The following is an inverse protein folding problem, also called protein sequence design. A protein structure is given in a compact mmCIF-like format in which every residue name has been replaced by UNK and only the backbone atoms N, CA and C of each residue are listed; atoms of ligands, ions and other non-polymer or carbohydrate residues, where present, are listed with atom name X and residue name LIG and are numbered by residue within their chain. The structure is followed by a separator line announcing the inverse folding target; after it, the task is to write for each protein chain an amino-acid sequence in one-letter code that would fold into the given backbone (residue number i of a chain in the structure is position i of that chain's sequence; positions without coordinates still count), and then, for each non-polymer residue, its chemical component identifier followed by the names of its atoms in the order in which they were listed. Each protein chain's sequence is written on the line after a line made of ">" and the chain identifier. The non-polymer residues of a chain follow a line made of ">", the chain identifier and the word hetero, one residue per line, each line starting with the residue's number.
data_IF_847156538017
#
_entry.id   IF_847156538017
#
_cell.length_a   1.000
_cell.length_b   1.000
_cell.length_c   1.000
_cell.angle_alpha   90.00
_cell.angle_beta   90.00
_cell.angle_gamma   90.00
#
_symmetry.space_group_name_H-M   'P 1'
#
loop_
_entity.id
_entity.type
_entity.pdbx_description
1 polymer ?
#
# COMPACT_ATOMS: atom_id res chain seq x y z
N UNK A 1 11.34 62.87 -39.82
CA UNK A 1 12.56 61.96 -40.33
C UNK A 1 13.87 61.80 -38.86
N UNK A 2 13.52 61.19 -37.68
CA UNK A 2 13.05 60.27 -36.99
C UNK A 2 12.51 60.07 -35.47
N UNK A 3 11.18 60.59 -35.11
CA UNK A 3 10.08 59.42 -34.52
C UNK A 3 11.31 58.75 -33.92
N UNK A 4 11.22 59.32 -32.52
CA UNK A 4 10.91 58.73 -31.01
C UNK A 4 11.33 58.32 -30.48
N UNK A 5 12.21 58.57 -28.94
CA UNK A 5 11.43 58.91 -27.82
C UNK A 5 11.67 57.59 -27.04
N UNK A 6 12.65 57.80 -26.39
CA UNK A 6 12.41 57.73 -24.97
C UNK A 6 12.10 57.06 -23.43
N UNK A 7 12.83 56.48 -22.97
CA UNK A 7 12.19 56.12 -21.37
C UNK A 7 10.66 55.74 -21.20
N UNK A 8 10.39 55.01 -20.40
CA UNK A 8 9.40 55.01 -19.62
C UNK A 8 9.15 53.35 -19.30
N UNK A 9 9.53 53.24 -17.59
CA UNK A 9 9.19 52.54 -16.82
C UNK A 9 8.04 51.85 -16.40
N UNK A 10 8.25 50.22 -16.19
CA UNK A 10 7.52 49.55 -15.14
C UNK A 10 5.58 49.69 -15.80
N UNK A 11 5.15 47.85 -14.62
CA UNK A 11 4.36 47.80 -14.73
C UNK A 11 3.34 46.43 -15.72
N UNK A 12 3.43 45.43 -15.20
CA UNK A 12 2.22 44.35 -15.21
C UNK A 12 2.03 43.71 -16.36
N UNK A 13 2.48 42.73 -16.41
CA UNK A 13 1.46 40.99 -16.91
C UNK A 13 2.36 40.04 -16.15
N UNK A 14 2.52 39.84 -15.05
CA UNK A 14 1.30 39.14 -14.04
C UNK A 14 0.88 38.22 -14.46
N UNK A 15 1.19 36.87 -14.50
CA UNK A 15 -0.03 35.85 -14.08
C UNK A 15 -0.75 34.94 -15.15
N UNK A 16 0.29 33.76 -15.63
CA UNK A 16 -1.01 32.83 -16.13
C UNK A 16 -0.25 32.05 -15.27
N UNK A 17 0.02 32.07 -13.71
CA UNK A 17 -0.14 31.31 -13.22
C UNK A 17 -1.72 31.02 -12.80
N UNK A 18 -2.20 29.78 -13.48
CA UNK A 18 -3.55 28.82 -14.01
C UNK A 18 -3.54 28.07 -12.47
N UNK A 19 -4.29 28.91 -11.66
CA UNK A 19 -4.82 28.26 -10.60
C UNK A 19 -5.14 26.97 -10.49
N UNK A 20 -4.68 26.17 -10.27
CA UNK A 20 -5.25 24.41 -9.99
C UNK A 20 -5.29 24.77 -8.76
N UNK A 21 -6.46 25.50 -8.26
CA UNK A 21 -7.58 25.08 -6.50
C UNK A 21 -7.22 23.61 -6.23
N UNK A 22 -6.58 23.81 -4.80
CA UNK A 22 -6.53 22.41 -4.27
C UNK A 22 -7.26 21.16 -4.67
N UNK A 23 -6.96 20.94 -6.00
CA UNK A 23 -7.34 19.37 -6.46
C UNK A 23 -6.66 18.29 -5.29
N UNK A 24 -7.36 17.63 -4.66
CA UNK A 24 -6.74 16.45 -3.96
C UNK A 24 -6.39 15.19 -4.86
N UNK A 25 -5.37 15.27 -5.14
CA UNK A 25 -5.06 14.39 -5.97
C UNK A 25 -5.78 13.44 -6.04
N UNK A 26 -6.67 12.69 -6.84
CA UNK A 26 -7.55 11.31 -6.45
C UNK A 26 -6.36 10.22 -6.03
N UNK A 27 -6.78 9.46 -5.02
CA UNK A 27 -5.61 8.15 -4.53
C UNK A 27 -5.29 7.52 -5.90
N UNK A 28 -4.03 7.06 -5.60
CA UNK A 28 -3.73 6.13 -6.93
C UNK A 28 -4.52 5.20 -6.94
N UNK A 29 -5.00 4.38 -6.01
CA UNK A 29 -6.25 3.31 -6.31
C UNK A 29 -7.31 3.52 -7.30
N UNK A 30 -8.15 4.75 -6.81
CA UNK A 30 -9.11 5.27 -7.52
C UNK A 30 -8.78 5.43 -9.14
N UNK A 31 -7.58 6.03 -9.22
CA UNK A 31 -7.45 5.98 -10.74
C UNK A 31 -7.11 4.57 -11.26
N UNK A 32 -6.66 3.89 -10.72
CA UNK A 32 -6.44 2.36 -11.09
C UNK A 32 -7.69 2.00 -11.69
N UNK A 33 -8.51 2.20 -10.66
CA UNK A 33 -10.28 1.69 -10.54
C UNK A 33 -10.71 2.12 -12.03
N UNK A 34 -10.18 3.85 -12.24
CA UNK A 34 -10.81 4.55 -13.56
C UNK A 34 -10.34 3.88 -14.25
N UNK A 35 -8.83 3.51 -14.96
CA UNK A 35 -7.94 3.19 -15.93
C UNK A 35 -8.63 1.72 -16.12
N UNK A 36 -9.06 0.99 -15.07
CA UNK A 36 -10.03 -0.08 -15.29
C UNK A 36 -10.70 -0.22 -15.90
N UNK A 37 -11.92 0.67 -15.72
CA UNK A 37 -13.25 0.86 -16.65
C UNK A 37 -12.87 1.59 -18.21
N UNK A 38 -12.08 2.43 -18.28
CA UNK A 38 -12.10 2.57 -19.30
C UNK A 38 -10.81 1.77 -20.69
N UNK A 39 -10.12 0.85 -19.90
CA UNK A 39 -9.26 0.08 -20.41
C UNK A 39 -9.00 -1.47 -19.98
N UNK A 40 -10.18 -1.85 -19.61
CA UNK A 40 -10.83 -3.47 -19.17
C UNK A 40 -9.74 -4.55 -19.51
N UNK A 41 -9.19 -4.45 -20.80
CA UNK A 41 -8.59 -5.66 -21.26
C UNK A 41 -6.78 -5.06 -20.38
N UNK A 42 -6.12 -4.12 -20.38
CA UNK A 42 -5.09 -3.90 -19.59
C UNK A 42 -4.53 -3.85 -18.43
N UNK A 43 -5.44 -3.27 -17.35
CA UNK A 43 -6.18 -2.87 -16.23
C UNK A 43 -7.37 -4.06 -15.41
N UNK A 44 -6.63 -4.60 -15.09
CA UNK A 44 -7.58 -5.15 -14.38
C UNK A 44 -7.90 -5.15 -13.01
N UNK A 45 -9.13 -5.01 -12.08
CA UNK A 45 -8.57 -4.56 -10.83
C UNK A 45 -9.13 -5.84 -9.95
N UNK A 46 -9.90 -6.56 -10.69
CA UNK A 46 -10.67 -8.14 -9.57
C UNK A 46 -10.02 -9.47 -10.45
N UNK A 47 -9.24 -9.74 -10.00
CA UNK A 47 -8.83 -10.90 -11.24
C UNK A 47 -7.43 -11.61 -11.44
N UNK A 48 -6.87 -11.93 -12.58
CA UNK A 48 -5.76 -12.33 -12.85
C UNK A 48 -5.30 -11.40 -14.04
N UNK A 49 -4.35 -11.14 -13.00
CA UNK A 49 -3.51 -9.52 -13.80
C UNK A 49 -2.30 -10.12 -15.43
N UNK A 50 -2.70 -9.28 -16.43
CA UNK A 50 -1.47 -9.52 -17.33
C UNK A 50 -0.87 -8.65 -17.18
N UNK A 51 0.27 -9.39 -17.64
CA UNK A 51 1.77 -8.73 -17.55
C UNK A 51 1.60 -7.10 -19.34
N UNK A 52 1.96 -5.94 -18.57
CA UNK A 52 1.86 -4.54 -19.38
C UNK A 52 2.55 -4.94 -20.65
N UNK A 53 2.44 -4.26 -21.62
CA UNK A 53 3.84 -3.45 -22.76
C UNK A 53 4.36 -3.23 -22.58
N UNK A 54 5.67 -2.97 -22.91
CA UNK A 54 6.71 -2.06 -22.43
C UNK A 54 6.62 -0.62 -22.59
N UNK A 55 6.20 0.43 -22.71
CA UNK A 55 5.92 1.89 -22.86
C UNK A 55 4.41 1.97 -22.93
N UNK A 56 3.88 1.15 -22.09
CA UNK A 56 2.59 1.45 -22.08
C UNK A 56 1.93 3.05 -21.26
N UNK A 57 2.83 3.38 -21.06
CA UNK A 57 2.46 4.92 -20.45
C UNK A 57 2.41 5.95 -21.49
N UNK A 58 3.30 5.88 -22.87
CA UNK A 58 3.52 6.42 -23.90
C UNK A 58 1.59 6.30 -24.70
N UNK A 59 1.51 5.15 -24.94
CA UNK A 59 0.14 4.85 -25.00
C UNK A 59 -1.02 5.59 -23.94
N UNK A 60 -1.01 5.07 -23.33
CA UNK A 60 -1.93 6.10 -22.26
C UNK A 60 -1.80 7.75 -22.20
N UNK A 61 -1.06 8.18 -22.55
CA UNK A 61 -0.61 9.53 -22.81
C UNK A 61 -1.23 10.40 -23.50
N UNK A 62 -1.41 9.95 -24.71
CA UNK A 62 -1.57 9.82 -26.06
C UNK A 62 -3.14 9.62 -25.77
N UNK A 63 -3.89 8.65 -25.40
CA UNK A 63 -5.40 8.13 -25.61
C UNK A 63 -6.42 9.15 -24.34
N UNK A 64 -5.53 9.61 -23.53
CA UNK A 64 -5.96 10.75 -22.19
C UNK A 64 -5.38 11.60 -22.34
N UNK A 65 -4.76 12.29 -23.60
CA UNK A 65 -4.30 13.62 -23.83
C UNK A 65 -5.61 14.52 -23.51
N UNK A 66 -6.55 14.16 -23.92
CA UNK A 66 -7.77 15.20 -23.81
C UNK A 66 -8.83 15.07 -22.46
N UNK A 67 -8.86 13.89 -21.51
CA UNK A 67 -9.10 13.65 -20.45
C UNK A 67 -8.22 14.76 -18.94
N UNK A 68 -8.81 15.71 -18.54
CA UNK A 68 -8.22 16.34 -17.86
C UNK A 68 -8.25 15.50 -16.02
N UNK A 69 -8.99 14.74 -15.88
CA UNK A 69 -8.71 13.59 -14.33
C UNK A 69 -8.06 12.63 -14.34
N UNK A 70 -6.88 13.01 -15.09
CA UNK A 70 -5.52 12.06 -15.08
C UNK A 70 -4.56 12.62 -15.36
N UNK A 71 -3.77 13.12 -14.28
CA UNK A 71 -1.91 13.80 -15.33
C UNK A 71 -1.29 12.96 -15.32
N UNK A 72 -0.42 13.40 -16.12
CA UNK A 72 0.68 12.51 -16.79
C UNK A 72 1.83 12.19 -15.35
N UNK A 73 2.12 13.14 -14.70
CA UNK A 73 2.27 12.96 -13.12
C UNK A 73 2.16 11.31 -12.10
N UNK A 74 0.47 11.61 -12.17
CA UNK A 74 -0.01 10.68 -11.40
C UNK A 74 -0.22 9.11 -12.75
N UNK A 75 -0.47 8.77 -13.88
CA UNK A 75 -0.04 8.16 -14.41
C UNK A 75 0.93 7.25 -13.64
N UNK A 76 1.87 8.05 -14.34
CA UNK A 76 3.65 7.02 -14.03
C UNK A 76 3.33 6.47 -12.27
N UNK A 77 2.80 7.65 -11.51
CA UNK A 77 2.79 6.87 -9.90
C UNK A 77 1.95 5.35 -10.09
N UNK A 78 0.77 6.08 -10.89
CA UNK A 78 -0.22 4.63 -10.67
C UNK A 78 0.54 3.41 -11.22
N UNK A 79 1.36 3.69 -12.22
CA UNK A 79 1.91 2.12 -13.22
C UNK A 79 2.44 2.04 -12.04
N UNK A 80 3.72 2.62 -11.75
CA UNK A 80 4.35 2.09 -10.74
C UNK A 80 3.82 1.16 -9.52
N UNK A 81 2.95 1.67 -9.07
CA UNK A 81 1.99 1.36 -7.94
C UNK A 81 1.34 -0.10 -8.18
N UNK A 82 0.85 -0.28 -9.58
CA UNK A 82 0.44 -1.07 -10.31
C UNK A 82 1.47 -1.93 -10.59
N UNK A 83 2.96 -2.18 -10.92
CA UNK A 83 3.56 -2.70 -11.29
C UNK A 83 4.27 -3.68 -10.14
N UNK A 84 4.14 -2.74 -8.80
CA UNK A 84 4.90 -3.23 -7.63
C UNK A 84 3.81 -4.09 -6.86
N UNK A 85 2.54 -4.47 -7.43
CA UNK A 85 1.62 -5.31 -6.87
C UNK A 85 1.57 -6.38 -6.61
N UNK A 86 1.68 -7.37 -5.52
CA UNK A 86 2.01 -8.62 -4.95
C UNK A 86 1.26 -9.17 -6.62
N UNK A 87 -0.10 -9.16 -7.00
CA UNK A 87 -0.71 -9.50 -8.14
C UNK A 87 -0.13 -8.99 -9.26
N UNK A 88 0.57 -8.21 -9.52
CA UNK A 88 1.29 -8.26 -10.98
C UNK A 88 3.01 -8.82 -10.89
N UNK A 89 3.06 -9.05 -9.74
CA UNK A 89 4.58 -9.70 -9.84
C UNK A 89 4.24 -10.93 -9.98
N UNK A 90 3.40 -11.60 -9.38
CA UNK A 90 2.39 -12.74 -9.64
C UNK A 90 2.62 -13.39 -10.82
N UNK A 91 1.70 -12.49 -11.95
CA UNK A 91 1.22 -12.63 -13.35
C UNK A 91 2.39 -12.69 -14.30
N UNK A 92 4.41 -11.74 -14.12
CA UNK A 92 5.68 -12.07 -14.58
C UNK A 92 6.04 -13.54 -14.49
N UNK A 93 5.30 -14.34 -15.55
CA UNK A 93 5.86 -15.65 -15.61
C UNK A 93 6.46 -15.91 -17.13
N UNK A 94 7.90 -16.49 -16.86
CA UNK A 94 8.22 -16.73 -18.47
C UNK A 94 7.37 -16.93 -19.20
N UNK A 95 7.49 -16.57 -20.54
CA UNK A 95 6.61 -16.99 -21.61
C UNK A 95 5.06 -16.76 -21.69
N UNK A 96 4.79 -15.29 -20.53
CA UNK A 96 4.21 -15.01 -20.38
C UNK A 96 3.69 -13.83 -21.74
N UNK A 97 2.63 -13.30 -22.34
CA UNK A 97 2.17 -12.58 -23.28
C UNK A 97 1.64 -11.26 -22.58
N UNK A 98 2.50 -10.16 -23.19
CA UNK A 98 2.40 -8.64 -22.72
C UNK A 98 0.76 -8.05 -23.46
N UNK A 99 0.09 -7.57 -22.67
CA UNK A 99 -1.10 -7.03 -23.35
C UNK A 99 -0.74 -5.73 -23.67
N UNK A 100 -1.34 -5.08 -24.60
CA UNK A 100 -0.90 -3.57 -24.58
C UNK A 100 -2.65 -2.80 -24.56
N UNK A 101 -2.44 -1.53 -24.59
CA UNK A 101 -3.89 -1.03 -24.45
C UNK A 101 -5.13 -1.14 -25.01
N UNK A 102 -5.54 -2.06 -26.47
CA UNK A 102 -6.47 -2.65 -26.84
C UNK A 102 -7.01 -3.96 -26.54
N UNK A 103 -5.77 -4.39 -25.64
CA UNK A 103 -5.53 -5.78 -25.76
C UNK A 103 -4.97 -6.89 -26.95
N UNK A 104 -4.30 -5.89 -27.00
CA UNK A 104 -2.95 -6.49 -28.45
C UNK A 104 -2.17 -7.21 -27.82
N UNK A 105 -1.21 -8.15 -28.45
CA UNK A 105 -0.05 -8.82 -27.44
C UNK A 105 0.96 -8.19 -28.29
N UNK A 106 1.18 -7.20 -26.95
CA UNK A 106 2.78 -6.66 -27.40
C UNK A 106 4.11 -7.10 -27.10
N UNK A 107 4.23 -8.40 -27.43
CA UNK A 107 5.52 -9.13 -27.36
C UNK A 107 5.09 -10.08 -26.04
N UNK A 108 6.22 -10.77 -24.93
CA UNK A 108 6.42 -11.74 -24.42
C UNK A 108 7.55 -11.49 -23.31
N UNK A 109 7.24 -12.26 -21.85
CA UNK A 109 8.31 -11.74 -20.82
C UNK A 109 9.03 -12.46 -20.70
N UNK A 110 10.40 -11.87 -20.68
CA UNK A 110 11.64 -12.52 -20.86
C UNK A 110 11.92 -13.34 -19.54
N UNK A 111 12.90 -14.31 -19.85
CA UNK A 111 12.54 -15.40 -18.62
C UNK A 111 13.51 -14.60 -17.14
N UNK A 112 14.79 -13.19 -17.95
CA UNK A 112 15.03 -12.65 -16.82
C UNK A 112 14.07 -11.62 -16.03
N UNK A 113 13.41 -11.31 -16.62
CA UNK A 113 12.55 -10.22 -16.35
C UNK A 113 11.43 -10.86 -15.22
N UNK A 114 11.15 -12.43 -15.82
CA UNK A 114 10.20 -13.30 -14.79
C UNK A 114 10.87 -13.55 -13.46
N UNK A 115 12.24 -13.95 -13.48
CA UNK A 115 13.13 -13.85 -12.38
C UNK A 115 13.28 -12.62 -11.56
N UNK A 116 13.71 -11.54 -11.84
CA UNK A 116 13.37 -10.42 -11.43
C UNK A 116 12.02 -9.86 -10.63
N UNK A 117 10.99 -10.52 -11.16
CA UNK A 117 9.40 -10.59 -10.73
C UNK A 117 9.35 -11.52 -9.22
N UNK A 118 9.69 -12.51 -9.76
CA UNK A 118 10.04 -13.68 -8.64
C UNK A 118 10.49 -13.02 -7.34
N UNK A 119 11.96 -12.28 -7.41
CA UNK A 119 12.89 -12.31 -6.36
C UNK A 119 11.94 -10.34 -5.66
N UNK A 120 11.60 -9.86 -6.67
CA UNK A 120 10.84 -8.65 -6.16
C UNK A 120 9.25 -9.18 -5.34
N UNK A 121 9.04 -9.97 -5.67
CA UNK A 121 7.79 -10.81 -4.82
C UNK A 121 8.19 -11.22 -3.51
N UNK A 122 9.35 -11.77 -3.65
CA UNK A 122 9.84 -12.55 -1.93
C UNK A 122 10.26 -11.68 -1.20
N UNK A 123 10.87 -10.09 -1.49
CA UNK A 123 11.25 -8.78 -0.83
C UNK A 123 10.18 -8.19 -0.78
N UNK A 124 8.72 -8.39 -1.32
CA UNK A 124 7.88 -7.59 -1.16
C UNK A 124 7.29 -8.15 0.57
N UNK A 125 7.13 -9.37 0.02
CA UNK A 125 6.23 -10.37 0.99
C UNK A 125 7.16 -10.16 2.57
N UNK A 126 8.83 -10.57 2.29
CA UNK A 126 9.36 -10.25 3.92
C UNK A 126 8.96 -8.13 4.19
N UNK A 127 9.50 -7.29 3.72
CA UNK A 127 9.19 -6.31 3.93
C UNK A 127 7.48 -5.73 4.84
N UNK A 128 6.67 -6.39 3.75
CA UNK A 128 5.45 -6.40 4.60
C UNK A 128 5.33 -7.44 5.59
N UNK A 129 6.16 -8.44 5.71
CA UNK A 129 5.70 -9.22 7.20
C UNK A 129 6.82 -8.20 8.80
N UNK A 130 7.55 -7.66 7.90
CA UNK A 130 8.33 -7.26 8.87
C UNK A 130 8.16 -5.85 9.57
N UNK A 131 7.00 -4.99 8.37
CA UNK A 131 6.12 -3.96 8.97
C UNK A 131 4.78 -4.25 9.62
N UNK A 132 4.65 -5.53 9.37
CA UNK A 132 3.19 -5.77 10.13
C UNK A 132 3.72 -6.31 11.62
N UNK A 133 4.59 -6.74 11.90
CA UNK A 133 5.20 -7.38 12.75
C UNK A 133 5.94 -6.22 13.54
N UNK A 134 6.01 -5.05 13.26
CA UNK A 134 5.99 -3.72 13.84
C UNK A 134 5.22 -3.08 14.07
N UNK A 135 4.00 -2.44 13.33
CA UNK A 135 2.81 -2.28 13.78
C UNK A 135 1.86 -3.16 14.73
N UNK A 136 2.04 -4.70 14.78
CA UNK A 136 1.54 -5.69 15.95
C UNK A 136 2.32 -4.99 17.17
N UNK A 137 3.93 -4.70 17.05
CA UNK A 137 4.50 -4.29 18.30
C UNK A 137 4.30 -3.03 18.80
N UNK A 138 3.76 -2.19 18.10
CA UNK A 138 3.21 -0.52 18.49
C UNK A 138 2.17 -0.49 18.58
N UNK A 139 0.86 -1.17 18.11
CA UNK A 139 -0.37 -1.64 19.01
C UNK A 139 -0.60 -2.14 19.85
N UNK A 140 0.22 -2.96 19.96
CA UNK A 140 0.77 -3.76 21.59
C UNK A 140 1.02 -2.77 22.69
N UNK A 141 1.71 -2.19 22.39
CA UNK A 141 2.08 -0.90 23.36
C UNK A 141 1.65 0.05 23.66
N UNK A 142 0.70 0.58 23.04
CA UNK A 142 -0.52 1.46 22.84
C UNK A 142 -1.41 0.96 23.29
N UNK A 143 -1.71 -0.10 23.42
CA UNK A 143 -2.67 -1.29 24.05
C UNK A 143 -2.94 -0.90 25.36
N UNK A 144 -1.27 -1.65 26.21
CA UNK A 144 -0.74 -1.40 27.55
C UNK A 144 -0.60 -0.40 28.18
N UNK A 145 -0.53 0.55 27.22
CA UNK A 145 -0.42 2.16 27.81
C UNK A 145 -2.08 2.56 28.19
N UNK A 146 -2.59 2.31 27.57
CA UNK A 146 -3.81 2.74 27.60
C UNK A 146 -4.78 2.57 28.76
N UNK A 147 -4.37 1.23 29.27
CA UNK A 147 -5.07 0.21 29.82
C UNK A 147 -4.04 0.50 31.02
N UNK A 148 -3.41 0.80 31.24
CA UNK A 148 -2.45 1.82 32.50
C UNK A 148 -2.55 2.56 33.29
N UNK A 149 -3.03 3.32 32.23
CA UNK A 149 -3.25 5.00 32.18
C UNK A 149 -4.82 4.89 32.63
N UNK A 150 -6.34 4.12 32.01
CA UNK A 150 -7.46 3.60 32.83
C UNK A 150 -7.53 2.70 33.97
N UNK A 151 -6.84 2.06 34.14
CA UNK A 151 -6.86 1.69 35.80
C UNK A 151 -6.09 2.33 36.93
N UNK A 152 -5.44 3.53 36.32
CA UNK A 152 -4.97 4.85 37.06
C UNK A 152 -6.14 6.04 37.81
N UNK A 153 -7.22 5.83 36.64
CA UNK A 153 -8.45 6.44 37.32
C UNK A 153 -9.35 5.64 37.93
N UNK A 154 -9.38 5.11 38.30
CA UNK A 154 -10.21 4.07 39.22
C UNK A 154 -10.06 4.91 40.60
N UNK A 155 -11.00 5.23 41.57
CA UNK A 155 -10.80 5.64 43.07
C UNK A 155 -10.86 4.64 43.90
N UNK A 156 -9.82 5.17 44.67
CA UNK A 156 -8.99 4.43 45.87
C UNK A 156 -9.60 4.14 47.14
N UNK A 157 -11.07 3.49 46.69
CA UNK A 157 -11.59 2.72 48.16
C UNK A 157 -11.07 2.14 48.51
N UNK A 158 -10.31 2.18 49.89
CA UNK A 158 -9.84 1.38 50.84
C UNK A 158 -10.64 0.18 51.03
N UNK A 159 -10.63 -1.17 50.39
CA UNK A 159 -10.23 -2.50 50.69
C UNK A 159 -9.26 -2.77 50.97
N UNK A 160 -9.17 -3.22 52.43
CA UNK A 160 -8.20 -3.81 53.45
C UNK A 160 -8.84 -4.87 52.84
N UNK A 161 -7.83 -5.40 52.42
CA UNK A 161 -7.65 -7.29 52.34
C UNK A 161 -6.63 -7.39 53.04
N UNK A 162 -7.54 -8.21 54.34
CA UNK A 162 -7.16 -9.16 55.02
C UNK A 162 -6.12 -9.52 54.62
N UNK A 163 -5.19 -9.79 55.24
CA UNK A 163 -3.64 -10.81 54.30
C UNK A 163 -4.51 -11.61 55.56
N UNK A 164 -5.32 -12.68 54.83
CA UNK A 164 -5.48 -14.00 55.37
C UNK A 164 -4.34 -14.99 55.11
N UNK A 165 -3.47 -15.27 55.76
CA UNK A 165 -2.56 -16.11 55.99
C UNK A 165 -2.79 -17.39 55.79
N UNK A 166 -3.16 -17.87 54.39
CA UNK A 166 -3.67 -19.35 54.40
C UNK A 166 -2.33 -20.43 54.61
N UNK A 167 -2.05 -21.03 55.92
CA UNK A 167 -1.25 -22.09 55.83
C UNK A 167 -0.65 -22.90 54.96
N UNK A 168 0.55 -22.70 54.62
CA UNK A 168 1.18 -23.90 53.50
C UNK A 168 0.83 -24.88 54.40
N UNK A 169 -0.19 -26.05 53.20
CA UNK A 169 -0.26 -27.50 53.09
C UNK A 169 -0.28 -27.40 51.76
N UNK A 170 0.30 -27.74 50.61
CA UNK A 170 -0.09 -28.89 49.17
C UNK A 170 -0.68 -27.86 48.70
N UNK A 171 -0.06 -27.52 47.36
CA UNK A 171 0.22 -27.08 45.93
C UNK A 171 0.70 -28.68 45.51
N UNK A 172 -0.29 -29.25 44.83
CA UNK A 172 0.51 -29.94 43.90
C UNK A 172 1.41 -29.41 42.92
N UNK A 173 2.71 -29.52 42.77
CA UNK A 173 3.58 -29.52 41.53
C UNK A 173 3.41 -30.22 40.44
N UNK A 174 3.01 -29.01 39.40
CA UNK A 174 3.24 -29.42 37.78
C UNK A 174 3.62 -30.63 37.79
N UNK A 175 3.11 -31.61 37.67
CA UNK A 175 3.93 -32.95 36.92
C UNK A 175 3.39 -33.13 36.02
N UNK A 176 4.71 -33.65 34.93
CA UNK A 176 4.65 -33.93 34.13
C UNK A 176 3.37 -34.47 33.00
N UNK A 177 2.58 -35.25 33.38
CA UNK A 177 1.27 -36.01 32.98
C UNK A 177 0.20 -34.10 32.78
N UNK A 178 0.15 -33.64 33.94
CA UNK A 178 -0.86 -32.46 33.89
C UNK A 178 -0.20 -31.73 32.54
N UNK A 179 0.96 -31.42 31.96
CA UNK A 179 1.45 -31.07 30.75
C UNK A 179 1.41 -31.87 29.33
N UNK A 180 1.54 -33.19 29.57
CA UNK A 180 0.82 -34.25 28.58
C UNK A 180 -0.70 -34.41 28.26
N UNK A 181 -1.50 -34.14 29.34
CA UNK A 181 -2.59 -33.74 29.37
C UNK A 181 -3.32 -32.09 28.36
N UNK A 182 -2.35 -31.27 28.76
CA UNK A 182 -2.79 -29.62 27.47
C UNK A 182 -2.24 -29.72 26.83
N UNK A 183 -1.28 -31.27 26.16
CA UNK A 183 -1.20 -31.35 24.27
C UNK A 183 -1.77 -32.36 23.67
N UNK A 184 -2.74 -33.31 24.58
CA UNK A 184 -3.67 -33.74 23.49
C UNK A 184 -5.09 -32.71 23.63
N UNK A 185 -5.94 -31.95 24.12
CA UNK A 185 -6.36 -31.13 24.51
C UNK A 185 -6.59 -29.96 23.03
N UNK A 186 -5.68 -29.64 22.56
CA UNK A 186 -5.09 -28.97 21.07
C UNK A 186 -4.85 -29.57 19.44
N UNK A 187 -4.76 -30.66 19.63
CA UNK A 187 -4.94 -31.87 18.72
C UNK A 187 -5.81 -32.23 17.64
N UNK A 188 -6.76 -31.41 17.53
CA UNK A 188 -8.25 -31.81 16.80
C UNK A 188 -7.93 -30.75 15.30
#
# INVERSE_FOLDING_TARGET
>A
MSEQQLDAQIETSEASTQSSANKVNPPIKEVIAYLAEKFPLCFITEGEVKPLKIGLFQDLAEALADDENVSKTQLRQVLRAYTMSWRYLASCKPNAVRVGLQGEEAGIVDEQQAEHAAIALAQAKEAFEARKAEQRKAQRKEFFKKQREEGKSAPQHKAKKAFVKRKAADAPKATAESLAALANKFSR
#
